data_IF_749449233455
#
_entry.id   IF_749449233455
#
_cell.length_a   1.000
_cell.length_b   1.000
_cell.length_c   1.000
_cell.angle_alpha   90.00
_cell.angle_beta   90.00
_cell.angle_gamma   90.00
#
_symmetry.space_group_name_H-M   'P 1'
#
loop_
_entity.id
_entity.type
_entity.pdbx_description
1 polymer ?
#
# COMPACT_ATOMS: atom_id res chain seq x y z
N UNK A 1 1.04 -19.48 9.25
CA UNK A 1 -0.21 -19.17 8.12
C UNK A 1 0.55 -17.40 8.78
N UNK A 2 0.96 -16.73 8.07
CA UNK A 2 1.32 -15.29 8.81
C UNK A 2 0.46 -14.16 8.24
N UNK A 3 -0.66 -14.63 8.90
CA UNK A 3 -1.43 -13.49 8.57
C UNK A 3 -1.35 -11.84 7.95
N UNK A 4 -2.07 -11.30 6.92
CA UNK A 4 -1.63 -10.14 5.54
C UNK A 4 -1.74 -9.00 6.82
N UNK A 5 -2.72 -8.59 7.76
CA UNK A 5 -2.92 -7.83 8.90
C UNK A 5 -1.30 -7.77 9.46
N UNK A 6 -0.22 -8.49 9.61
CA UNK A 6 1.35 -8.29 10.54
C UNK A 6 1.72 -7.75 9.32
N UNK A 7 1.75 -7.72 8.16
CA UNK A 7 2.30 -6.98 7.07
C UNK A 7 2.29 -5.62 6.41
N UNK A 8 0.70 -5.49 6.84
CA UNK A 8 0.08 -4.46 6.86
C UNK A 8 0.28 -3.33 8.15
N UNK A 9 0.44 -3.93 9.24
CA UNK A 9 0.11 -3.10 10.46
C UNK A 9 2.09 -3.07 10.60
N UNK A 10 3.08 -3.54 10.17
CA UNK A 10 4.63 -3.50 10.07
C UNK A 10 4.62 -2.36 9.38
N UNK A 11 4.15 -2.06 8.21
CA UNK A 11 4.74 -1.54 6.77
C UNK A 11 4.04 0.06 7.21
N UNK A 12 2.61 0.06 7.81
CA UNK A 12 1.99 1.25 8.41
C UNK A 12 2.89 2.01 9.66
N UNK A 13 3.16 0.90 10.49
CA UNK A 13 4.22 1.74 11.43
C UNK A 13 5.61 2.34 11.17
N UNK A 14 5.86 1.65 10.32
CA UNK A 14 7.47 2.54 9.80
C UNK A 14 7.16 3.51 8.88
N UNK A 15 6.16 3.63 8.57
CA UNK A 15 5.50 4.87 7.64
C UNK A 15 4.82 6.00 8.51
N UNK A 16 4.11 5.71 9.68
CA UNK A 16 3.83 6.47 10.65
C UNK A 16 5.36 7.28 11.22
N UNK A 17 6.49 6.65 11.75
CA UNK A 17 7.73 7.05 12.34
C UNK A 17 8.17 7.92 11.33
N UNK A 18 8.25 7.56 10.18
CA UNK A 18 9.11 8.49 9.03
C UNK A 18 8.20 9.29 8.71
N UNK A 19 6.78 9.86 8.61
CA UNK A 19 6.03 10.67 8.08
C UNK A 19 6.23 11.72 9.50
N UNK A 20 6.48 11.66 10.64
CA UNK A 20 6.24 12.36 11.66
C UNK A 20 7.28 13.26 11.82
N UNK A 21 8.67 12.84 11.00
CA UNK A 21 10.15 13.57 11.57
C UNK A 21 9.87 14.91 10.02
N UNK A 22 9.09 14.51 8.95
CA UNK A 22 9.26 15.38 8.13
C UNK A 22 7.85 16.31 7.75
N UNK A 23 7.65 17.12 8.23
CA UNK A 23 6.39 17.62 8.04
C UNK A 23 5.76 17.43 7.00
N UNK A 24 4.19 17.48 6.83
CA UNK A 24 3.54 16.10 7.35
C UNK A 24 2.26 15.46 6.32
N UNK A 25 2.32 16.17 5.20
CA UNK A 25 1.21 15.87 4.17
C UNK A 25 1.56 15.37 2.78
N UNK A 26 2.24 15.85 2.47
CA UNK A 26 2.80 15.71 0.90
C UNK A 26 3.86 14.19 1.07
N UNK A 27 4.97 14.66 1.95
CA UNK A 27 6.01 13.21 2.43
C UNK A 27 5.19 12.21 2.83
N UNK A 28 3.82 12.28 3.77
CA UNK A 28 3.12 11.24 4.45
C UNK A 28 2.55 10.74 2.72
N UNK A 29 2.20 11.43 1.60
CA UNK A 29 1.27 11.00 0.86
C UNK A 29 2.24 10.15 -0.38
N UNK A 30 3.45 10.72 -0.07
CA UNK A 30 4.87 10.24 -1.23
C UNK A 30 5.09 8.78 -0.69
N UNK A 31 4.77 8.21 0.91
CA UNK A 31 4.95 7.42 1.99
C UNK A 31 4.24 6.30 1.85
N UNK A 32 2.64 6.73 1.59
CA UNK A 32 1.68 5.99 1.38
C UNK A 32 1.54 4.98 0.15
N UNK A 33 1.79 6.38 -0.80
CA UNK A 33 1.85 5.44 -2.04
C UNK A 33 3.22 4.39 -2.47
N UNK A 34 4.15 4.63 -1.51
CA UNK A 34 5.73 3.51 -1.80
C UNK A 34 4.97 2.31 -0.52
N UNK A 35 4.43 2.64 0.22
CA UNK A 35 3.71 1.52 1.10
C UNK A 35 2.28 0.85 0.68
N UNK A 36 1.76 1.19 -0.79
CA UNK A 36 0.95 0.85 -1.58
C UNK A 36 1.51 -0.36 -2.13
N UNK A 37 2.61 -0.07 -3.18
CA UNK A 37 3.65 -0.14 -4.04
C UNK A 37 4.04 -1.56 -3.42
N UNK A 38 4.71 -1.62 -2.28
CA UNK A 38 5.81 -2.71 -1.33
C UNK A 38 4.42 -3.51 -1.06
N UNK A 39 3.08 -3.31 -0.69
CA UNK A 39 2.24 -4.40 -0.18
C UNK A 39 1.82 -5.25 -1.94
N UNK A 40 1.64 -4.56 -2.92
CA UNK A 40 1.48 -5.38 -3.83
C UNK A 40 2.58 -6.93 -4.54
N UNK A 41 3.62 -6.24 -4.50
CA UNK A 41 5.23 -6.66 -4.11
C UNK A 41 5.27 -8.07 -2.92
N UNK A 42 4.80 -7.74 -1.81
CA UNK A 42 4.87 -8.78 -0.87
C UNK A 42 3.55 -10.15 -1.47
N UNK A 43 1.79 -9.29 -2.20
CA UNK A 43 1.05 -9.55 -2.03
C UNK A 43 1.02 -10.70 -3.24
N UNK A 44 1.71 -10.48 -4.22
CA UNK A 44 2.01 -10.90 -5.43
C UNK A 44 3.58 -12.32 -5.42
N UNK A 45 4.17 -12.11 -4.27
CA UNK A 45 5.22 -12.71 -3.45
C UNK A 45 4.28 -14.30 -3.22
N UNK A 46 3.57 -14.16 -2.65
CA UNK A 46 2.68 -14.75 -1.47
C UNK A 46 1.57 -15.11 -2.40
N UNK A 47 1.43 -14.93 -4.16
CA UNK A 47 0.69 -15.62 -5.02
C UNK A 47 -1.21 -15.10 -4.99
N UNK A 48 -1.62 -13.88 -4.21
CA UNK A 48 -2.25 -13.08 -3.41
C UNK A 48 -3.08 -12.94 -5.13
N UNK A 49 -4.46 -13.25 -5.48
CA UNK A 49 -4.82 -12.80 -6.82
C UNK A 49 -5.34 -10.84 -6.77
N UNK A 50 -5.25 -10.66 -7.32
CA UNK A 50 -4.96 -9.27 -8.38
C UNK A 50 -6.32 -8.94 -7.56
N UNK A 51 -7.93 -9.53 -7.57
CA UNK A 51 -8.76 -9.02 -6.93
C UNK A 51 -8.77 -8.95 -5.60
N UNK A 52 -7.84 -9.49 -4.89
CA UNK A 52 -7.73 -9.67 -3.71
C UNK A 52 -6.30 -8.45 -2.92
N UNK A 53 -5.11 -8.24 -3.96
CA UNK A 53 -4.57 -7.21 -3.81
C UNK A 53 -5.28 -5.60 -3.89
N UNK A 54 -6.07 -5.71 -5.29
CA UNK A 54 -6.92 -4.59 -5.26
C UNK A 54 -7.73 -3.94 -4.20
N UNK A 55 -8.74 -4.89 -3.84
CA UNK A 55 -9.65 -4.76 -2.47
C UNK A 55 -8.97 -4.27 -1.14
N UNK A 56 -7.74 -5.33 -0.95
CA UNK A 56 -6.83 -4.69 0.51
C UNK A 56 -6.22 -3.20 -0.15
N UNK A 57 -6.02 -2.97 -0.88
CA UNK A 57 -5.38 -1.43 -1.07
C UNK A 57 -6.02 -0.16 -1.11
N UNK A 58 -7.79 -0.70 -1.50
CA UNK A 58 -8.76 -0.03 -1.02
C UNK A 58 -9.38 0.19 -0.14
N UNK A 59 -9.22 -0.82 0.99
CA UNK A 59 -9.60 -0.84 2.23
C UNK A 59 -8.47 -0.47 3.22
N UNK A 60 -7.00 -0.64 3.16
CA UNK A 60 -5.75 -0.37 3.81
C UNK A 60 -5.31 1.48 3.25
N UNK A 61 -5.57 1.58 1.74
CA UNK A 61 -5.62 3.11 1.71
C UNK A 61 -6.63 3.90 1.68
N UNK A 62 -7.73 4.25 2.36
CA UNK A 62 -8.68 4.92 1.68
C UNK A 62 -8.73 6.63 1.46
N UNK A 63 -7.22 6.98 1.14
CA UNK A 63 -7.10 8.52 1.68
C UNK A 63 -6.33 8.53 0.12
N UNK A 64 -6.06 7.40 -0.04
CA UNK A 64 -5.70 7.25 -1.93
C UNK A 64 -6.79 7.83 -2.95
N UNK A 65 -6.40 8.64 -3.82
CA UNK A 65 -7.53 8.83 -4.82
C UNK A 65 -7.61 7.73 -5.59
N UNK A 66 -9.07 7.55 -5.87
CA UNK A 66 -8.68 6.15 -7.09
C UNK A 66 -7.35 6.56 -8.72
N UNK A 67 -7.40 7.70 -8.89
CA UNK A 67 -6.67 7.78 -10.23
C UNK A 67 -5.17 7.53 -9.93
N UNK A 68 -4.69 7.66 -8.24
CA UNK A 68 -3.44 7.31 -7.78
C UNK A 68 -3.58 5.52 -7.93
N UNK A 69 -4.34 4.88 -7.00
CA UNK A 69 -4.92 3.59 -6.78
C UNK A 69 -4.91 2.70 -8.58
N UNK A 70 -5.26 3.79 -9.22
CA UNK A 70 -5.35 3.05 -11.32
C UNK A 70 -3.52 3.46 -11.43
N UNK A 71 -3.14 3.99 -11.22
CA UNK A 71 -2.07 4.25 -11.75
C UNK A 71 -1.26 2.99 -11.23
N UNK A 72 -1.12 2.74 -9.83
CA UNK A 72 -0.34 1.89 -9.07
C UNK A 72 -0.64 0.82 -9.72
N UNK A 73 -2.46 0.45 -10.16
CA UNK A 73 -2.52 -0.86 -10.41
C UNK A 73 -2.05 -1.24 -11.95
N UNK A 74 -1.99 0.22 -12.77
CA UNK A 74 -1.41 -0.05 -14.19
C UNK A 74 0.05 -0.26 -13.84
N UNK A 75 0.66 -0.02 -12.74
CA UNK A 75 2.31 -0.08 -13.13
C UNK A 75 2.29 -1.64 -12.30
N UNK A 76 1.65 -2.19 -11.63
CA UNK A 76 2.08 -3.79 -11.04
C UNK A 76 1.13 -4.62 -12.26
N UNK A 77 0.77 -4.05 -13.31
CA UNK A 77 -0.03 -5.02 -14.42
C UNK A 77 -1.27 -5.39 -13.40
N UNK A 78 -1.95 -5.41 -12.68
CA UNK A 78 -2.84 -5.97 -12.24
C UNK A 78 -4.16 -5.72 -12.61
N UNK A 79 -4.42 -6.74 -13.46
CA UNK A 79 -5.65 -6.87 -14.66
C UNK A 79 -6.92 -7.06 -14.07
#
# INVERSE_FOLDING_TARGET
MMDLDYYFRKSLDKAREEGRREGLSEVQHELRIDNAKKLIEVSQENGLSDEVIKKGLKEYYPNLTPEELAAIFDEYHLG
#
